data_IF_212946398505
#
_entry.id   IF_212946398505
#
_cell.length_a   1.000
_cell.length_b   1.000
_cell.length_c   1.000
_cell.angle_alpha   90.00
_cell.angle_beta   90.00
_cell.angle_gamma   90.00
#
_symmetry.space_group_name_H-M   'P 1'
#
loop_
_entity.id
_entity.type
_entity.pdbx_description
1 polymer ?
#
# COMPACT_ATOMS: atom_id res chain seq x y z
N UNK A 1 7.98 0.94 -16.31
CA UNK A 1 6.30 0.81 -15.44
C UNK A 1 7.05 1.69 -13.82
N UNK A 2 6.26 1.42 -13.01
CA UNK A 2 6.34 1.93 -11.77
C UNK A 2 5.90 1.25 -11.07
N UNK A 3 6.00 1.24 -9.49
CA UNK A 3 5.54 0.73 -8.41
C UNK A 3 5.60 2.05 -7.38
N UNK A 4 4.94 1.75 -6.49
CA UNK A 4 4.60 3.34 -5.69
C UNK A 4 3.87 3.29 -4.69
N UNK A 5 3.84 3.68 -3.56
CA UNK A 5 2.81 3.52 -2.42
C UNK A 5 2.06 4.46 -1.64
N UNK A 6 0.86 4.90 -1.72
CA UNK A 6 0.18 6.02 -1.67
C UNK A 6 -0.51 5.98 -0.46
N UNK A 7 -0.65 6.85 0.38
CA UNK A 7 -1.43 7.12 1.46
C UNK A 7 -3.02 8.25 1.23
N UNK A 8 -4.13 7.01 1.85
CA UNK A 8 -5.43 8.02 1.63
C UNK A 8 -5.79 7.91 3.04
N UNK A 9 -6.20 9.58 2.90
CA UNK A 9 -6.73 9.55 4.67
C UNK A 9 -8.26 8.97 4.98
N UNK A 10 -8.33 8.65 6.20
CA UNK A 10 -9.31 7.68 6.12
C UNK A 10 -9.80 8.37 7.82
N UNK A 11 -11.19 8.66 8.05
CA UNK A 11 -11.45 8.90 9.00
C UNK A 11 -10.91 7.74 10.30
N UNK A 12 -10.45 8.59 11.36
CA UNK A 12 -10.04 8.01 12.34
C UNK A 12 -10.77 7.05 13.00
N UNK A 13 -10.21 5.38 13.10
CA UNK A 13 -10.89 3.95 13.39
C UNK A 13 -11.30 3.88 15.00
N UNK A 14 -12.28 3.48 15.63
CA UNK A 14 -12.43 3.44 16.98
C UNK A 14 -11.71 1.97 17.93
N UNK A 15 -10.85 1.37 16.84
CA UNK A 15 -9.71 0.42 17.37
C UNK A 15 -8.48 0.63 16.59
N UNK A 16 -7.91 -0.16 16.78
CA UNK A 16 -6.18 -0.11 16.57
C UNK A 16 -5.76 0.96 15.69
N UNK A 17 -6.23 2.55 16.34
CA UNK A 17 -5.82 4.21 15.82
C UNK A 17 -3.98 3.99 15.67
N UNK A 18 -3.34 3.13 16.23
CA UNK A 18 -1.89 3.27 16.38
C UNK A 18 -1.11 2.62 14.68
N UNK A 19 -2.41 1.90 14.14
CA UNK A 19 -1.91 0.92 13.00
C UNK A 19 -2.09 1.82 11.60
N UNK A 20 -3.24 2.67 11.61
CA UNK A 20 -3.49 3.63 10.55
C UNK A 20 -2.89 4.57 11.15
N UNK A 21 -1.82 5.08 11.70
CA UNK A 21 -1.35 6.38 12.36
C UNK A 21 -0.24 6.29 11.63
N UNK A 22 0.28 6.78 10.74
CA UNK A 22 1.09 7.27 9.83
C UNK A 22 2.76 7.69 10.29
N UNK A 23 3.99 8.19 9.46
CA UNK A 23 4.77 8.73 9.75
C UNK A 23 4.68 10.23 10.18
N UNK A 24 3.64 10.19 9.37
CA UNK A 24 3.10 12.30 9.31
C UNK A 24 2.00 12.51 10.32
N UNK A 25 2.28 11.18 11.06
CA UNK A 25 0.83 11.63 12.57
C UNK A 25 -0.80 11.90 12.03
N UNK A 26 -0.82 11.08 10.54
CA UNK A 26 -2.55 11.50 10.38
C UNK A 26 -2.72 9.93 9.92
N UNK A 27 -4.12 9.62 9.88
CA UNK A 27 -4.59 8.12 9.95
C UNK A 27 -4.85 7.91 8.56
N UNK A 28 -4.21 6.59 7.79
CA UNK A 28 -4.63 6.46 6.90
C UNK A 28 -4.31 5.10 6.73
N UNK A 29 -4.90 4.88 5.31
CA UNK A 29 -4.52 3.41 4.46
C UNK A 29 -3.79 3.53 3.34
N UNK A 30 -2.55 2.77 3.38
CA UNK A 30 -1.94 2.48 2.25
C UNK A 30 -2.11 1.66 0.88
N UNK A 31 -2.32 1.96 -0.28
CA UNK A 31 -2.11 1.43 -1.57
C UNK A 31 -0.72 1.32 -2.30
N UNK A 32 -0.61 0.46 -2.69
CA UNK A 32 0.57 0.42 -3.99
C UNK A 32 -0.36 0.17 -4.87
N UNK A 33 0.43 0.47 -6.02
CA UNK A 33 -0.30 0.75 -7.09
C UNK A 33 1.13 0.60 -8.36
N UNK A 34 0.60 -0.58 -9.67
CA UNK A 34 2.04 -1.01 -10.21
C UNK A 34 1.23 -0.79 -11.69
N UNK A 35 2.53 0.34 -12.52
CA UNK A 35 1.50 0.76 -13.66
C UNK A 35 2.61 0.35 -14.74
N UNK A 36 2.57 0.21 -15.99
CA UNK A 36 3.17 -0.28 -17.30
C UNK A 36 3.46 0.97 -17.41
N UNK A 37 4.29 0.84 -18.96
CA UNK A 37 5.07 2.60 -19.16
C UNK A 37 3.79 3.68 -19.94
N UNK A 38 2.97 2.76 -20.15
CA UNK A 38 1.55 3.82 -20.64
C UNK A 38 0.74 4.03 -19.66
N UNK A 39 0.97 4.14 -18.21
CA UNK A 39 0.56 4.44 -16.95
C UNK A 39 -0.99 4.08 -16.62
N UNK A 40 -0.96 2.66 -17.48
CA UNK A 40 -2.25 1.56 -17.15
C UNK A 40 -1.98 0.73 -15.98
N UNK A 41 -2.89 0.57 -15.14
CA UNK A 41 -2.73 0.19 -13.92
C UNK A 41 -2.57 -1.52 -14.09
N UNK A 42 -1.60 -2.20 -13.68
CA UNK A 42 -1.83 -4.16 -13.52
C UNK A 42 -1.82 -4.08 -12.57
N UNK A 43 -1.48 -4.05 -11.31
CA UNK A 43 -1.59 -4.49 -9.83
C UNK A 43 -2.03 -3.18 -9.07
N UNK A 44 -2.80 -3.93 -8.42
CA UNK A 44 -3.18 -2.46 -6.97
C UNK A 44 -3.63 -3.29 -6.01
N UNK A 45 -2.77 -3.10 -4.63
CA UNK A 45 -3.33 -3.51 -3.60
C UNK A 45 -3.35 -2.44 -2.57
N UNK A 46 -4.29 -2.76 -2.12
CA UNK A 46 -5.07 -1.73 -1.28
C UNK A 46 -5.46 -1.90 -0.15
N UNK A 47 -5.54 -0.89 1.16
CA UNK A 47 -6.48 -1.40 2.53
C UNK A 47 -5.27 -2.05 3.83
N UNK A 48 -4.21 -1.15 3.06
CA UNK A 48 -2.91 -1.44 4.24
C UNK A 48 -2.89 -0.47 5.28
N UNK A 49 -2.64 -1.22 6.51
CA UNK A 49 -2.17 0.04 7.68
C UNK A 49 -1.31 0.90 7.47
N UNK A 50 -2.07 2.47 7.49
CA UNK A 50 -1.16 3.74 7.40
C UNK A 50 0.59 3.55 7.74
N UNK A 51 0.45 2.84 8.97
CA UNK A 51 1.64 2.71 9.96
C UNK A 51 3.28 1.42 9.31
N UNK A 52 2.18 0.98 7.91
CA UNK A 52 2.80 -0.51 7.31
C UNK A 52 4.13 0.28 6.41
N UNK A 53 5.21 -0.43 6.40
CA UNK A 53 6.30 -0.03 5.42
C UNK A 53 6.02 -0.51 4.19
N UNK A 54 6.16 0.29 3.05
CA UNK A 54 6.30 -0.13 1.87
C UNK A 54 7.13 -1.18 0.98
N UNK A 55 7.98 -1.80 1.88
CA UNK A 55 8.50 -3.18 1.42
C UNK A 55 7.62 -4.28 2.38
N UNK A 56 6.70 -3.90 3.19
CA UNK A 56 5.86 -5.05 3.69
C UNK A 56 4.97 -5.05 3.15
N UNK A 57 4.37 -3.81 2.58
CA UNK A 57 3.18 -3.87 1.57
C UNK A 57 3.81 -5.05 0.39
N UNK A 58 4.51 -4.85 -0.62
CA UNK A 58 5.04 -5.14 -1.77
C UNK A 58 5.25 -6.96 -1.38
N UNK A 59 5.94 -7.44 0.16
CA UNK A 59 6.18 -8.73 0.16
C UNK A 59 5.01 -9.25 0.66
N UNK A 60 3.82 -8.53 1.13
CA UNK A 60 2.30 -9.08 1.38
C UNK A 60 1.43 -8.87 0.29
N UNK A 61 1.82 -8.25 -0.86
CA UNK A 61 0.84 -8.04 -2.47
C UNK A 61 1.18 -9.48 -3.31
N UNK A 62 -0.11 -9.57 -4.08
CA UNK A 62 0.32 -11.01 -4.76
C UNK A 62 0.85 -10.21 -5.88
N UNK A 63 1.87 -9.26 -6.08
CA UNK A 63 2.72 -8.83 -7.32
C UNK A 63 3.95 -9.58 -6.57
N UNK A 64 4.26 -9.37 -5.60
CA UNK A 64 5.51 -10.33 -4.95
C UNK A 64 5.49 -11.84 -5.52
N UNK A 65 4.40 -12.51 -5.15
CA UNK A 65 4.41 -13.76 -5.49
C UNK A 65 4.39 -14.31 -6.86
N UNK A 66 4.03 -13.57 -7.93
CA UNK A 66 3.89 -13.73 -9.01
C UNK A 66 5.12 -13.39 -9.83
N UNK A 67 5.96 -12.54 -9.48
CA UNK A 67 7.70 -11.91 -9.49
C UNK A 67 8.31 -13.46 -9.56
N UNK A 68 8.15 -14.10 -8.27
CA UNK A 68 9.61 -14.98 -7.71
C UNK A 68 8.89 -16.47 -7.92
N UNK A 69 7.88 -16.63 -9.32
CA UNK A 69 8.02 -17.80 -9.58
C UNK A 69 8.21 -18.06 -11.00
N UNK A 70 8.95 -16.85 -11.24
CA UNK A 70 9.99 -16.93 -12.37
C UNK A 70 11.29 -17.49 -12.37
#
# INVERSE_FOLDING_TARGET
>A
GMIDTTDILIKQPLRHLAAYTNRKSTTSVKIQGVCDSRKCFLDISAGWPGSMHDARIYGMSSLSGAINEK
#
